data_IF_427055410748
#
_entry.id   IF_427055410748
#
_cell.length_a   1.000
_cell.length_b   1.000
_cell.length_c   1.000
_cell.angle_alpha   90.00
_cell.angle_beta   90.00
_cell.angle_gamma   90.00
#
_symmetry.space_group_name_H-M   'P 1'
#
loop_
_entity.id
_entity.type
_entity.pdbx_description
1 polymer ?
#
# COMPACT_ATOMS: atom_id res chain seq x y z
N UNK A 1 -21.47 28.56 -0.48
CA UNK A 1 -20.97 27.50 0.94
C UNK A 1 -20.30 26.41 0.45
N UNK A 2 -19.37 26.21 0.05
CA UNK A 2 -18.91 24.65 -0.83
C UNK A 2 -18.44 24.13 0.61
N UNK A 3 -19.06 22.94 1.07
CA UNK A 3 -18.74 21.98 1.93
C UNK A 3 -17.34 21.13 1.53
N UNK A 4 -16.01 21.43 1.53
CA UNK A 4 -15.02 20.83 1.31
C UNK A 4 -14.71 19.79 2.18
N UNK A 5 -15.53 18.64 1.87
CA UNK A 5 -14.84 17.50 2.81
C UNK A 5 -13.59 16.65 2.11
N UNK A 6 -12.45 17.98 2.30
CA UNK A 6 -10.95 17.49 1.95
C UNK A 6 -11.24 15.91 2.75
N UNK A 7 -10.54 15.29 2.29
CA UNK A 7 -10.92 13.17 2.68
C UNK A 7 -9.93 13.52 3.30
N UNK A 8 -10.34 13.40 5.02
CA UNK A 8 -8.85 13.32 5.95
C UNK A 8 -8.05 12.77 5.70
N UNK A 9 -6.83 12.71 4.72
CA UNK A 9 -5.87 11.80 5.27
C UNK A 9 -5.70 11.69 6.54
N UNK A 10 -6.00 10.26 7.06
CA UNK A 10 -5.67 9.94 8.34
C UNK A 10 -4.31 9.03 8.36
N UNK A 11 -3.13 9.78 8.78
CA UNK A 11 -2.04 8.85 8.85
C UNK A 11 -1.91 8.32 9.97
N UNK A 12 -1.42 7.17 10.05
CA UNK A 12 -1.36 6.18 10.81
C UNK A 12 0.08 6.00 11.20
N UNK A 13 0.49 6.04 12.34
CA UNK A 13 1.37 6.03 13.21
C UNK A 13 1.63 5.24 13.85
N UNK A 14 2.46 4.03 13.31
CA UNK A 14 3.01 2.74 14.00
C UNK A 14 4.62 2.61 14.53
N UNK A 15 5.05 2.30 15.47
CA UNK A 15 6.27 1.56 15.60
C UNK A 15 6.97 0.20 15.32
N UNK A 16 7.57 -0.19 14.69
CA UNK A 16 8.17 -1.18 14.12
C UNK A 16 10.14 -1.48 14.93
N UNK A 17 9.36 -3.03 14.93
CA UNK A 17 11.25 -3.54 15.80
C UNK A 17 11.77 -3.80 13.83
N UNK A 18 12.82 -3.41 14.08
CA UNK A 18 13.70 -3.80 13.15
C UNK A 18 15.14 -4.65 14.02
N UNK A 19 15.71 -5.76 12.99
CA UNK A 19 16.84 -6.44 13.54
C UNK A 19 17.79 -4.69 13.39
N UNK A 20 18.73 -5.11 14.19
CA UNK A 20 20.12 -4.34 14.13
C UNK A 20 20.55 -4.59 12.67
N UNK A 21 20.72 -5.11 12.40
CA UNK A 21 21.33 -5.27 11.02
C UNK A 21 20.31 -4.66 9.82
N UNK A 22 19.25 -4.70 9.99
CA UNK A 22 17.79 -4.13 9.11
C UNK A 22 17.99 -2.49 9.05
N UNK A 23 18.22 -2.50 10.44
CA UNK A 23 18.08 -0.82 11.06
C UNK A 23 19.36 -0.24 10.41
N UNK A 24 20.82 -0.50 10.32
CA UNK A 24 22.37 -0.30 10.18
C UNK A 24 21.86 -0.22 8.15
N UNK A 25 21.70 -1.27 7.60
CA UNK A 25 21.00 -0.78 6.24
C UNK A 25 20.43 0.53 6.08
N UNK A 26 18.99 0.44 6.75
CA UNK A 26 18.06 1.66 6.12
C UNK A 26 18.79 3.01 6.85
N UNK A 27 19.64 3.34 7.89
CA UNK A 27 20.40 4.44 8.42
C UNK A 27 21.53 4.90 7.47
N UNK A 28 22.55 3.44 6.27
CA UNK A 28 23.11 3.82 5.38
C UNK A 28 22.79 3.76 4.09
N UNK A 29 21.53 3.69 3.76
CA UNK A 29 20.79 4.09 2.55
C UNK A 29 20.05 5.46 2.82
N UNK A 30 19.71 5.88 4.13
CA UNK A 30 19.20 6.87 4.05
C UNK A 30 20.38 8.39 4.23
N UNK A 31 21.91 7.53 4.54
CA UNK A 31 22.45 9.06 4.01
C UNK A 31 23.06 8.97 2.89
N UNK A 32 23.10 7.70 1.70
CA UNK A 32 23.59 7.80 0.66
C UNK A 32 22.70 8.36 -0.31
N UNK A 33 21.20 8.07 -0.33
CA UNK A 33 20.10 8.91 -1.08
C UNK A 33 19.99 10.35 0.13
N UNK A 34 20.13 10.50 0.67
CA UNK A 34 19.71 11.67 1.39
C UNK A 34 18.23 11.73 1.42
N UNK A 35 18.27 10.77 1.53
CA UNK A 35 16.03 10.22 1.92
C UNK A 35 16.00 9.85 3.33
N UNK A 36 14.54 10.48 3.97
CA UNK A 36 14.44 10.27 4.81
C UNK A 36 13.86 8.64 4.92
N UNK A 37 14.30 7.98 6.59
CA UNK A 37 13.95 7.03 6.68
C UNK A 37 12.85 6.43 6.29
N UNK A 38 11.54 7.52 6.80
CA UNK A 38 10.04 6.60 6.44
C UNK A 38 10.15 7.03 4.95
N UNK A 39 10.45 7.94 4.29
CA UNK A 39 10.25 7.79 2.91
C UNK A 39 10.97 6.61 2.20
N UNK A 40 12.17 6.15 2.61
CA UNK A 40 12.43 5.13 2.52
C UNK A 40 11.67 4.01 2.57
N UNK A 41 10.83 3.55 3.92
CA UNK A 41 10.35 2.44 4.41
C UNK A 41 8.65 2.57 3.66
N UNK A 42 7.99 3.92 3.28
CA UNK A 42 7.00 3.69 2.43
C UNK A 42 7.09 3.29 1.10
N UNK A 43 8.22 3.57 0.42
CA UNK A 43 8.71 3.07 -1.03
C UNK A 43 8.63 1.94 -0.91
N UNK A 44 9.33 1.07 -0.37
CA UNK A 44 10.04 -0.09 -0.16
C UNK A 44 8.43 -0.85 0.36
N UNK A 45 7.21 -0.56 1.09
CA UNK A 45 6.10 -1.24 1.48
C UNK A 45 5.07 -1.07 0.20
N UNK A 46 5.39 0.55 -0.68
CA UNK A 46 4.42 0.34 -1.63
C UNK A 46 5.07 -0.35 -2.93
N UNK A 47 6.12 -0.69 -2.90
CA UNK A 47 6.90 -1.99 -3.52
C UNK A 47 6.14 -2.82 -3.07
N UNK A 48 6.45 -3.53 -2.24
CA UNK A 48 5.87 -4.34 -1.37
C UNK A 48 4.32 -4.79 -1.90
N UNK A 49 3.51 -4.47 -1.69
CA UNK A 49 1.98 -4.42 -2.34
C UNK A 49 2.12 -4.24 -3.30
N UNK A 50 2.77 -3.94 -4.33
CA UNK A 50 2.88 -3.68 -6.06
C UNK A 50 3.21 -5.35 -6.53
N UNK A 51 4.31 -5.82 -5.37
CA UNK A 51 4.74 -7.00 -6.39
C UNK A 51 3.72 -8.16 -5.77
N UNK A 52 3.31 -8.02 -4.47
CA UNK A 52 2.74 -9.25 -3.40
C UNK A 52 1.44 -9.21 -3.74
N UNK A 53 0.58 -8.30 -3.91
CA UNK A 53 -0.66 -8.42 -4.30
C UNK A 53 -1.28 -8.34 -5.55
N UNK A 54 -1.26 -9.25 -6.32
CA UNK A 54 -1.96 -9.92 -7.03
C UNK A 54 -3.37 -9.74 -6.56
N UNK A 55 -4.19 -8.97 -7.50
CA UNK A 55 -5.64 -8.90 -6.93
C UNK A 55 -6.32 -10.08 -6.16
N UNK A 56 -7.07 -10.21 -5.03
CA UNK A 56 -8.16 -9.56 -4.70
C UNK A 56 -8.78 -9.66 -3.42
N UNK A 57 -9.22 -9.02 -2.66
CA UNK A 57 -10.63 -9.46 -2.00
C UNK A 57 -12.33 -9.14 -2.20
N UNK A 58 -12.26 -8.36 -2.97
CA UNK A 58 -13.93 -8.22 -3.54
C UNK A 58 -14.40 -8.15 -5.08
N UNK A 59 -14.32 -9.01 -5.60
CA UNK A 59 -14.73 -9.36 -7.10
C UNK A 59 -15.85 -10.66 -6.82
N UNK A 60 -16.92 -10.31 -6.08
CA UNK A 60 -18.17 -10.76 -6.68
C UNK A 60 -18.33 -12.04 -7.71
N UNK A 61 -18.43 -13.22 -7.69
CA UNK A 61 -18.44 -14.09 -9.39
C UNK A 61 -19.31 -13.06 -10.17
N UNK A 62 -19.07 -12.71 -11.34
CA UNK A 62 -19.92 -11.95 -12.12
C UNK A 62 -20.90 -12.82 -12.93
N UNK A 63 -22.25 -12.40 -12.08
CA UNK A 63 -23.21 -12.82 -12.29
C UNK A 63 -23.74 -12.49 -13.28
N UNK A 64 -23.76 -12.64 -14.60
CA UNK A 64 -24.15 -11.98 -16.18
C UNK A 64 -23.49 -13.46 -16.67
N UNK A 65 -24.43 -14.36 -17.25
CA UNK A 65 -25.79 -14.74 -18.31
C UNK A 65 -26.35 -16.05 -17.82
N UNK A 66 -27.67 -15.40 -17.23
CA UNK A 66 -28.85 -15.77 -17.43
C UNK A 66 -29.58 -15.48 -18.47
N UNK A 67 -30.50 -16.43 -19.57
CA UNK A 67 -31.29 -16.16 -20.69
C UNK A 67 -30.85 -16.36 -21.86
N UNK A 68 -30.91 -16.83 -22.95
CA UNK A 68 -32.37 -17.63 -23.39
C UNK A 68 -32.37 -18.51 -24.56
N UNK A 69 -33.39 -19.23 -24.87
CA UNK A 69 -33.43 -20.10 -25.88
C UNK A 69 -33.20 -22.00 -25.41
N UNK A 70 -34.41 -22.30 -25.13
CA UNK A 70 -35.47 -23.42 -25.26
C UNK A 70 -35.85 -23.24 -27.17
N UNK A 71 -35.18 -23.87 -28.21
CA UNK A 71 -36.36 -24.57 -28.69
C UNK A 71 -35.93 -25.73 -29.87
#
# INVERSE_FOLDING_TARGET
MANFYGRSRAYVAFQVRLTPELKEKLMKRSFETGQSQVAIVNEALENYFANVAPENPDSPPSASKGGDGTH
#
